data_IF_864889917434
#
_entry.id   IF_864889917434
#
_cell.length_a   1.000
_cell.length_b   1.000
_cell.length_c   1.000
_cell.angle_alpha   90.00
_cell.angle_beta   90.00
_cell.angle_gamma   90.00
#
_symmetry.space_group_name_H-M   'P 1'
#
loop_
_entity.id
_entity.type
_entity.pdbx_description
1 polymer ?
#
# COMPACT_ATOMS: atom_id res chain seq x y z
N UNK A 1 -9.73 26.15 27.59
CA UNK A 1 -8.67 25.50 27.07
C UNK A 1 -8.61 24.49 27.47
N UNK A 2 -9.36 23.12 26.51
CA UNK A 2 -8.74 21.96 26.30
C UNK A 2 -7.43 21.40 25.91
N UNK A 3 -7.02 20.49 26.44
CA UNK A 3 -5.81 20.24 25.90
C UNK A 3 -6.62 19.27 24.81
N UNK A 4 -6.06 18.78 23.49
CA UNK A 4 -6.42 17.59 22.82
C UNK A 4 -5.64 16.17 23.51
N UNK A 5 -6.91 15.30 23.48
CA UNK A 5 -6.75 14.05 23.73
C UNK A 5 -5.99 13.39 23.32
N UNK A 6 -4.44 13.01 23.79
CA UNK A 6 -3.75 12.13 22.71
C UNK A 6 -4.40 10.93 23.23
N UNK A 7 -5.17 10.19 21.86
CA UNK A 7 -5.33 8.86 21.05
C UNK A 7 -4.21 8.15 21.70
N UNK A 8 -3.81 7.16 22.18
CA UNK A 8 -2.87 6.35 22.70
C UNK A 8 -2.62 5.63 21.40
N UNK A 9 -1.23 5.06 20.88
CA UNK A 9 -0.60 4.25 19.81
C UNK A 9 -1.17 2.47 19.33
N UNK A 10 -1.74 2.29 20.29
CA UNK A 10 -2.61 1.18 20.09
C UNK A 10 -2.51 0.21 19.18
N UNK A 11 -3.29 1.10 18.12
CA UNK A 11 -3.20 0.68 16.80
C UNK A 11 -1.53 -0.14 16.16
N UNK A 12 -0.96 1.50 16.16
CA UNK A 12 0.71 0.96 15.53
C UNK A 12 1.49 -0.09 15.99
N UNK A 13 1.34 0.35 17.30
CA UNK A 13 1.84 -0.47 18.20
C UNK A 13 1.67 -2.36 18.00
N UNK A 14 -0.09 -2.52 17.79
CA UNK A 14 -0.44 -3.83 17.60
C UNK A 14 0.07 -4.17 16.25
N UNK A 15 -0.17 -3.27 14.78
CA UNK A 15 0.63 -3.33 13.72
C UNK A 15 1.57 -3.52 13.81
N UNK A 16 2.59 -3.22 14.11
CA UNK A 16 4.01 -3.23 14.57
C UNK A 16 4.50 -5.06 14.88
N UNK A 17 4.07 -5.17 16.17
CA UNK A 17 3.71 -6.53 16.39
C UNK A 17 3.53 -7.39 15.92
N UNK A 18 2.80 -7.10 15.28
CA UNK A 18 2.44 -8.23 14.20
C UNK A 18 3.30 -8.49 12.69
N UNK A 19 3.49 -7.38 11.95
CA UNK A 19 4.83 -7.57 11.48
C UNK A 19 5.95 -7.63 11.42
N UNK A 20 6.03 -7.72 12.73
CA UNK A 20 7.60 -8.18 13.00
C UNK A 20 7.73 -9.73 13.71
N UNK A 21 6.30 -9.88 13.53
CA UNK A 21 6.12 -11.70 13.94
C UNK A 21 5.99 -12.62 12.91
N UNK A 22 5.16 -11.62 11.68
CA UNK A 22 5.42 -12.75 9.96
C UNK A 22 6.85 -11.94 9.63
N UNK A 23 7.60 -10.97 9.87
CA UNK A 23 9.32 -11.37 9.70
C UNK A 23 9.63 -11.88 9.97
N UNK A 24 10.06 -12.29 11.19
CA UNK A 24 10.61 -13.49 12.31
C UNK A 24 10.19 -14.71 11.85
N UNK A 25 8.68 -14.90 11.42
CA UNK A 25 8.43 -16.01 10.95
C UNK A 25 9.48 -16.52 9.33
N UNK A 26 9.44 -15.27 8.54
CA UNK A 26 9.91 -15.61 7.26
C UNK A 26 11.45 -15.25 6.72
N UNK A 27 12.32 -14.53 8.09
CA UNK A 27 13.18 -13.95 7.86
C UNK A 27 13.69 -14.00 9.24
N UNK A 28 14.10 -14.93 9.77
CA UNK A 28 15.01 -15.03 10.93
C UNK A 28 16.33 -14.28 11.00
N UNK A 29 16.66 -13.85 9.98
CA UNK A 29 18.50 -13.80 9.59
C UNK A 29 18.35 -12.26 9.45
N UNK A 30 17.28 -11.55 9.13
CA UNK A 30 16.77 -10.40 7.86
C UNK A 30 16.24 -9.19 8.75
N UNK A 31 16.88 -7.98 8.38
CA UNK A 31 16.67 -6.46 8.96
C UNK A 31 15.50 -5.78 9.82
N UNK A 32 16.31 -5.33 10.20
CA UNK A 32 15.37 -4.39 11.22
C UNK A 32 13.83 -3.42 10.99
N UNK A 33 12.79 -3.85 11.46
CA UNK A 33 11.75 -3.36 10.81
C UNK A 33 11.61 -1.24 11.36
N UNK A 34 11.66 -0.30 10.66
CA UNK A 34 11.59 0.86 10.69
C UNK A 34 10.58 1.79 11.21
N UNK A 35 9.54 2.24 11.97
CA UNK A 35 8.87 2.91 12.56
C UNK A 35 9.22 4.48 11.87
N UNK A 36 8.15 4.83 11.13
CA UNK A 36 7.97 5.83 10.78
C UNK A 36 6.81 6.84 11.69
N UNK A 37 6.43 7.92 11.18
CA UNK A 37 5.24 8.41 11.60
C UNK A 37 3.99 8.10 10.87
N UNK A 38 4.67 7.87 9.81
CA UNK A 38 3.43 7.67 8.73
C UNK A 38 2.83 6.08 8.85
N UNK A 39 3.72 5.02 9.68
CA UNK A 39 3.40 3.28 9.28
C UNK A 39 4.89 2.66 9.61
N UNK A 40 4.95 1.41 9.34
CA UNK A 40 6.06 0.90 9.26
C UNK A 40 7.15 0.61 7.79
N UNK A 41 7.92 0.25 7.68
CA UNK A 41 9.17 0.29 6.95
C UNK A 41 9.49 -0.84 7.06
N UNK A 42 8.78 -1.68 5.95
CA UNK A 42 9.88 -3.59 5.98
C UNK A 42 10.93 -3.71 4.73
N UNK A 43 11.77 -4.07 5.04
CA UNK A 43 13.05 -4.30 5.00
C UNK A 43 12.55 -4.92 3.42
N UNK A 44 13.17 -4.82 1.85
CA UNK A 44 12.77 -5.73 0.98
C UNK A 44 14.15 -6.73 0.92
N UNK A 45 13.87 -7.64 0.23
CA UNK A 45 14.92 -8.91 0.12
C UNK A 45 15.92 -8.59 -0.98
N UNK A 46 15.96 -7.83 -1.79
CA UNK A 46 16.92 -7.28 -2.54
C UNK A 46 17.82 -5.67 -2.18
N UNK A 47 18.54 -5.21 -2.88
CA UNK A 47 19.04 -4.14 -3.18
C UNK A 47 18.10 -2.66 -2.97
N UNK A 48 17.58 -3.26 -4.60
CA UNK A 48 16.49 -1.76 -5.34
C UNK A 48 17.66 -2.05 -6.21
N UNK A 49 16.67 -1.16 -6.93
CA UNK A 49 17.90 -0.56 -8.34
C UNK A 49 17.52 1.01 -8.37
N UNK A 50 18.75 1.73 -8.35
CA UNK A 50 18.60 3.08 -8.07
C UNK A 50 18.21 3.78 -9.27
N UNK A 51 17.04 5.08 -9.35
CA UNK A 51 16.06 4.89 -10.44
C UNK A 51 14.18 4.13 -10.59
N UNK A 52 14.02 3.05 -9.98
CA UNK A 52 13.05 2.28 -10.01
C UNK A 52 11.72 3.22 -8.80
N UNK A 53 11.04 3.03 -9.77
CA UNK A 53 9.81 4.05 -9.10
C UNK A 53 8.89 3.52 -7.72
N UNK A 54 8.65 4.61 -7.02
CA UNK A 54 7.67 4.69 -5.69
C UNK A 54 6.24 3.79 -5.82
N UNK A 55 6.00 2.84 -5.97
CA UNK A 55 4.45 2.36 -6.05
C UNK A 55 3.67 2.68 -5.32
N UNK A 56 2.52 3.24 -5.90
CA UNK A 56 1.27 3.54 -4.52
C UNK A 56 0.21 2.24 -5.08
N UNK A 57 0.20 1.60 -4.14
CA UNK A 57 -0.51 0.29 -4.42
C UNK A 57 -1.98 0.34 -3.94
N UNK A 58 -2.99 0.63 -4.41
CA UNK A 58 -4.34 0.93 -4.70
C UNK A 58 -5.13 -0.24 -4.26
N UNK A 59 -6.19 -0.04 -3.16
CA UNK A 59 -7.18 -0.84 -3.41
C UNK A 59 -9.03 -0.29 -3.52
N UNK A 60 -9.70 -0.67 -4.02
CA UNK A 60 -10.97 -0.09 -4.17
C UNK A 60 -11.82 0.00 -2.92
N UNK A 61 -11.56 -0.32 -1.68
CA UNK A 61 -12.21 -0.73 -0.43
C UNK A 61 -11.58 0.19 0.72
N UNK A 62 -10.56 0.97 -0.33
CA UNK A 62 -9.72 1.49 0.98
C UNK A 62 -9.46 3.35 0.62
N UNK A 63 -8.95 3.96 1.90
CA UNK A 63 -9.32 5.22 1.53
C UNK A 63 -7.53 6.09 0.78
N UNK A 64 -7.46 5.99 -0.51
CA UNK A 64 -6.47 6.29 -1.05
C UNK A 64 -5.40 7.38 -0.86
N UNK A 65 -5.78 8.07 -0.49
CA UNK A 65 -5.41 9.59 0.57
C UNK A 65 -3.86 9.52 0.91
N UNK A 66 -3.89 8.43 1.93
CA UNK A 66 -2.46 8.53 2.79
C UNK A 66 -1.55 7.63 1.88
N UNK A 67 -1.88 6.79 1.52
CA UNK A 67 -1.35 5.95 0.31
C UNK A 67 -0.37 6.95 -0.93
N UNK A 68 -1.50 7.98 -1.67
CA UNK A 68 -1.01 8.56 -2.59
C UNK A 68 -0.02 9.84 -2.36
N UNK A 69 -0.32 10.56 -0.98
CA UNK A 69 0.48 11.29 -0.48
C UNK A 69 1.97 11.22 0.03
N UNK A 70 1.53 9.50 0.63
CA UNK A 70 3.09 9.39 0.96
C UNK A 70 4.15 9.06 -0.30
N UNK A 71 3.41 8.03 -1.47
CA UNK A 71 3.67 7.64 -1.98
C UNK A 71 4.55 9.11 -3.21
N UNK A 72 4.03 10.37 -3.28
CA UNK A 72 4.24 10.99 -4.45
C UNK A 72 5.33 12.09 -3.41
N UNK A 73 5.20 12.03 -2.27
CA UNK A 73 6.81 12.91 -1.44
C UNK A 73 7.45 11.68 -1.17
N UNK A 74 7.56 10.63 -1.20
CA UNK A 74 9.23 9.76 -1.36
C UNK A 74 9.79 9.67 -2.98
N UNK A 75 8.36 9.75 -3.84
CA UNK A 75 9.00 9.95 -5.39
C UNK A 75 9.76 11.05 -5.77
N UNK A 76 9.51 12.22 -4.91
CA UNK A 76 9.70 13.24 -5.37
C UNK A 76 10.87 13.41 -4.47
N UNK A 77 10.93 13.03 -3.18
CA UNK A 77 12.71 12.90 -2.68
C UNK A 77 13.36 12.45 -3.19
N UNK A 78 13.16 10.63 -3.98
CA UNK A 78 14.16 10.16 -4.17
C UNK A 78 14.52 10.95 -5.48
N UNK A 79 13.38 11.74 -6.52
CA UNK A 79 13.50 11.96 -7.90
C UNK A 79 13.69 11.00 -8.82
N UNK A 80 12.29 10.16 -8.34
CA UNK A 80 11.87 8.81 -9.17
C UNK A 80 10.52 8.62 -9.42
N UNK A 81 10.01 8.14 -10.39
CA UNK A 81 8.52 8.40 -10.57
C UNK A 81 7.80 8.00 -9.91
N UNK A 82 6.93 8.42 -9.82
CA UNK A 82 5.29 7.96 -9.02
C UNK A 82 4.86 7.02 -9.72
N UNK A 83 4.18 5.64 -9.44
CA UNK A 83 3.42 4.93 -10.17
C UNK A 83 2.12 4.31 -9.43
N UNK A 84 1.20 4.57 -9.54
CA UNK A 84 -0.25 4.15 -8.99
C UNK A 84 -0.50 2.94 -9.84
N UNK A 85 -0.54 1.76 -8.87
CA UNK A 85 -1.40 0.28 -9.53
C UNK A 85 -1.99 -0.20 -8.68
N UNK A 86 -3.46 -0.63 -9.26
CA UNK A 86 -3.98 -1.30 -9.25
C UNK A 86 -3.99 -2.68 -9.86
N UNK A 87 -4.25 -3.89 -8.48
CA UNK A 87 -4.17 -5.96 -9.19
C UNK A 87 -5.62 -5.76 -9.32
N UNK A 88 -6.20 -6.06 -10.91
CA UNK A 88 -7.27 -6.18 -10.64
C UNK A 88 -7.61 -7.98 -10.59
N UNK A 89 -8.35 -8.43 -9.92
CA UNK A 89 -8.81 -9.61 -9.83
C UNK A 89 -10.19 -10.10 -10.34
N UNK A 90 -9.58 -11.48 -11.31
CA UNK A 90 -10.40 -12.28 -11.88
C UNK A 90 -11.35 -12.63 -11.23
N UNK A 91 -12.66 -12.48 -10.52
CA UNK A 91 -13.23 -13.17 -9.58
C UNK A 91 -14.52 -13.56 -10.37
N UNK A 92 -14.71 -14.95 -10.12
CA UNK A 92 -16.14 -15.48 -10.70
C UNK A 92 -17.31 -14.47 -9.74
N UNK A 93 -18.52 -14.36 -10.07
CA UNK A 93 -19.03 -13.75 -9.12
C UNK A 93 -19.70 -14.83 -8.09
N UNK A 94 -19.44 -14.26 -6.75
CA UNK A 94 -19.94 -15.10 -5.72
C UNK A 94 -21.61 -14.25 -5.59
N UNK A 95 -22.43 -14.80 -5.37
CA UNK A 95 -23.51 -14.76 -5.01
C UNK A 95 -23.76 -13.42 -4.73
N UNK A 96 -25.12 -12.66 -5.36
CA UNK A 96 -25.55 -11.91 -4.79
C UNK A 96 -24.82 -10.42 -3.63
N UNK A 97 -23.31 -10.23 -4.08
CA UNK A 97 -22.66 -8.96 -3.83
C UNK A 97 -22.50 -8.01 -5.18
N UNK A 98 -23.52 -7.00 -5.02
CA UNK A 98 -23.39 -5.62 -5.93
C UNK A 98 -22.55 -5.11 -6.26
N UNK A 99 -21.80 -5.45 -7.42
CA UNK A 99 -20.67 -4.99 -8.20
C UNK A 99 -19.67 -3.99 -7.33
N UNK A 100 -18.45 -4.31 -6.88
CA UNK A 100 -16.99 -3.30 -6.48
C UNK A 100 -16.09 -4.39 -7.37
N UNK A 101 -15.58 -4.76 -8.51
CA UNK A 101 -14.95 -5.11 -8.74
C UNK A 101 -14.83 -4.54 -10.35
N UNK A 102 -13.84 -3.37 -10.53
CA UNK A 102 -14.26 -3.27 -12.25
C UNK A 102 -14.77 -4.12 -13.11
N UNK A 103 -15.69 -4.05 -14.45
CA UNK A 103 -16.32 -4.95 -15.09
C UNK A 103 -15.37 -5.11 -16.48
N UNK A 104 -14.16 -4.08 -16.21
CA UNK A 104 -13.31 -3.74 -17.67
C UNK A 104 -12.21 -3.29 -17.18
N UNK A 105 -11.22 -3.68 -17.81
CA UNK A 105 -9.73 -3.00 -17.58
C UNK A 105 -9.95 -1.31 -17.56
N UNK A 106 -10.50 -0.92 -18.77
CA UNK A 106 -10.51 0.10 -18.78
C UNK A 106 -11.34 0.81 -17.40
N UNK A 107 -12.26 0.29 -16.62
CA UNK A 107 -12.64 0.76 -15.82
C UNK A 107 -11.52 0.93 -14.59
N UNK A 108 -10.54 0.30 -14.35
CA UNK A 108 -9.74 0.36 -13.74
C UNK A 108 -8.83 1.18 -13.53
N UNK A 109 -8.56 1.71 -14.61
CA UNK A 109 -7.70 2.80 -15.16
C UNK A 109 -8.19 4.13 -15.57
N UNK A 110 -9.61 4.38 -15.51
CA UNK A 110 -10.26 5.14 -15.01
C UNK A 110 -10.14 5.53 -13.43
N UNK A 111 -10.51 4.35 -12.79
CA UNK A 111 -10.48 4.57 -11.63
C UNK A 111 -9.21 5.24 -11.18
N UNK A 112 -8.06 4.73 -11.84
CA UNK A 112 -6.61 5.21 -10.95
C UNK A 112 -6.38 6.56 -11.48
N UNK A 113 -6.76 6.76 -13.02
CA UNK A 113 -6.84 8.54 -13.31
C UNK A 113 -7.88 9.24 -11.65
N UNK A 114 -9.14 8.97 -11.81
CA UNK A 114 -9.63 9.69 -11.10
C UNK A 114 -9.09 9.36 -9.91
N UNK A 115 -8.76 8.73 -9.21
CA UNK A 115 -8.04 8.57 -7.72
C UNK A 115 -6.60 9.73 -7.60
N UNK A 116 -5.87 9.61 -8.68
CA UNK A 116 -4.58 10.53 -8.75
C UNK A 116 -5.20 12.15 -8.91
N UNK A 117 -6.12 12.30 -9.78
CA UNK A 117 -6.56 13.52 -9.86
C UNK A 117 -7.37 13.77 -8.84
N UNK A 118 -7.67 13.41 -7.53
CA UNK A 118 -8.85 13.43 -6.38
C UNK A 118 -7.80 13.79 -5.67
N UNK A 119 -6.72 13.56 -5.68
CA UNK A 119 -5.78 13.57 -4.02
C UNK A 119 -4.12 14.27 -4.56
N UNK A 120 -3.77 13.80 -5.74
CA UNK A 120 -2.73 15.12 -6.00
C UNK A 120 -2.98 16.27 -6.63
N UNK A 121 -2.14 17.06 -7.02
CA UNK A 121 -1.96 18.37 -8.07
C UNK A 121 -2.01 17.30 -9.12
N UNK A 122 -2.67 18.83 -10.41
CA UNK A 122 -2.65 17.91 -11.60
C UNK A 122 -0.97 17.75 -11.90
N UNK A 123 -0.10 18.74 -11.97
CA UNK A 123 1.26 18.83 -12.30
C UNK A 123 1.66 17.22 -11.83
N UNK A 124 1.31 16.96 -10.44
CA UNK A 124 1.81 15.14 -9.82
C UNK A 124 0.97 14.42 -10.58
N UNK A 125 -0.66 14.72 -11.20
CA UNK A 125 -1.28 13.38 -11.22
C UNK A 125 -0.77 13.21 -12.89
N UNK A 126 -0.69 14.18 -13.60
CA UNK A 126 -0.02 14.01 -15.14
C UNK A 126 1.56 13.13 -14.92
N UNK A 127 2.40 13.53 -14.40
CA UNK A 127 3.33 12.74 -13.99
C UNK A 127 3.07 11.33 -13.38
N UNK A 128 2.54 10.85 -12.62
CA UNK A 128 1.95 9.70 -12.39
C UNK A 128 2.17 8.70 -13.63
N UNK A 129 2.54 7.39 -13.40
CA UNK A 129 2.42 6.68 -14.16
C UNK A 129 1.29 5.70 -13.88
N UNK A 130 0.48 4.83 -14.65
CA UNK A 130 -0.79 4.09 -13.95
C UNK A 130 -0.29 2.43 -14.55
N UNK A 131 -0.89 1.82 -13.85
CA UNK A 131 -0.67 -0.02 -13.92
C UNK A 131 -1.34 -0.68 -13.70
N UNK A 132 -2.18 -1.47 -14.34
CA UNK A 132 -3.07 -2.36 -13.85
C UNK A 132 -2.57 -3.89 -14.34
N UNK A 133 -2.25 -4.54 -12.65
CA UNK A 133 -1.54 -5.69 -12.76
C UNK A 133 -2.82 -6.63 -12.97
N UNK A 134 -2.90 -7.66 -13.52
CA UNK A 134 -3.89 -8.98 -13.75
C UNK A 134 -3.25 -10.28 -12.88
N UNK A 135 -4.42 -10.96 -11.84
CA UNK A 135 -4.00 -11.92 -10.92
C UNK A 135 -5.10 -12.39 -10.55
N UNK A 136 -5.04 -13.73 -9.95
CA UNK A 136 -5.57 -14.14 -8.73
C UNK A 136 -5.49 -13.94 -7.57
N UNK A 137 -4.74 -13.07 -7.26
CA UNK A 137 -4.52 -12.51 -5.70
C UNK A 137 -3.42 -11.34 -6.17
N UNK A 138 -3.65 -10.49 -5.53
CA UNK A 138 -3.26 -9.23 -5.22
C UNK A 138 -1.45 -9.73 -4.70
N UNK A 139 -1.26 -10.42 -3.69
CA UNK A 139 -0.21 -10.89 -3.70
C UNK A 139 1.19 -10.94 -4.35
N UNK A 140 1.04 -12.26 -5.21
CA UNK A 140 2.03 -12.73 -6.57
C UNK A 140 2.17 -11.65 -7.11
N UNK A 141 1.63 -10.93 -7.91
CA UNK A 141 1.43 -10.04 -8.75
C UNK A 141 2.36 -8.39 -8.09
N UNK A 142 2.04 -8.50 -7.04
CA UNK A 142 3.15 -7.02 -5.98
C UNK A 142 4.24 -7.78 -5.68
N UNK A 143 4.52 -9.21 -5.85
CA UNK A 143 5.86 -9.82 -5.03
C UNK A 143 7.18 -9.81 -6.65
N UNK A 144 6.29 -9.69 -7.72
CA UNK A 144 6.79 -9.92 -8.60
C UNK A 144 7.10 -8.15 -9.28
N UNK A 145 5.79 -7.40 -9.09
CA UNK A 145 6.53 -5.64 -8.91
C UNK A 145 7.62 -5.35 -7.81
N UNK A 146 7.84 -5.87 -7.33
CA UNK A 146 8.51 -5.47 -6.07
C UNK A 146 10.04 -5.51 -6.39
N UNK A 147 10.35 -6.57 -7.53
CA UNK A 147 11.48 -6.56 -8.78
C UNK A 147 12.25 -5.41 -9.27
N UNK A 148 11.10 -4.44 -9.81
CA UNK A 148 11.24 -3.30 -10.60
C UNK A 148 10.93 -1.76 -9.76
N UNK A 149 10.31 -1.63 -8.60
CA UNK A 149 9.96 -0.73 -7.50
C UNK A 149 11.22 -0.45 -6.82
N UNK A 150 11.57 0.74 -6.76
CA UNK A 150 12.07 1.08 -5.25
C UNK A 150 11.77 1.48 -4.07
N UNK A 151 9.94 1.50 -3.87
CA UNK A 151 9.33 1.21 -2.64
C UNK A 151 8.01 0.86 -3.30
N UNK A 152 7.57 0.30 -2.37
CA UNK A 152 6.09 -0.31 -2.55
C UNK A 152 5.33 0.30 -1.42
N UNK A 153 4.41 1.14 -1.50
CA UNK A 153 3.57 1.78 -0.38
C UNK A 153 2.40 1.35 -0.66
N UNK A 154 1.27 0.79 0.70
CA UNK A 154 0.30 0.46 1.03
C UNK A 154 -0.53 0.58 1.74
N UNK A 155 -1.56 0.51 2.30
CA UNK A 155 -1.98 0.79 3.69
C UNK A 155 -2.44 -0.44 4.10
N UNK A 156 -2.22 -0.71 5.92
CA UNK A 156 -2.42 -1.78 6.62
C UNK A 156 -4.23 -1.53 6.43
N UNK A 157 -4.78 -2.70 7.25
CA UNK A 157 -6.00 -2.69 7.39
C UNK A 157 -6.67 -1.44 8.35
N UNK A 158 -7.73 -1.30 7.46
CA UNK A 158 -8.73 -0.34 8.30
C UNK A 158 -9.45 -1.02 9.72
N UNK A 159 -8.91 0.44 10.69
CA UNK A 159 -9.95 -0.34 11.90
C UNK A 159 -11.34 -0.75 12.18
N UNK A 160 -11.68 -1.99 12.53
CA UNK A 160 -12.82 -2.19 13.09
C UNK A 160 -13.24 -3.21 12.12
N UNK A 161 -12.48 -3.88 10.92
CA UNK A 161 -12.69 -4.98 9.71
C UNK A 161 -12.32 -6.46 10.84
N UNK A 162 -13.37 -7.28 10.00
CA UNK A 162 -12.97 -8.95 10.68
C UNK A 162 -11.23 -9.04 10.28
N UNK A 163 -10.52 -9.48 11.15
CA UNK A 163 -9.20 -9.97 10.57
C UNK A 163 -8.15 -9.46 11.56
N UNK A 164 -6.79 -9.59 10.87
CA UNK A 164 -5.56 -9.66 11.46
C UNK A 164 -5.06 -8.10 11.00
N UNK A 165 -5.23 -6.93 12.13
CA UNK A 165 -4.74 -5.40 11.66
C UNK A 165 -3.90 -5.00 10.52
N UNK A 166 -3.16 -6.08 10.11
CA UNK A 166 -2.31 -5.70 8.98
C UNK A 166 -2.89 -5.73 7.67
N UNK A 167 -4.24 -6.59 7.35
CA UNK A 167 -4.48 -7.40 6.16
C UNK A 167 -3.68 -8.13 5.41
N UNK A 168 -4.75 -9.09 4.63
CA UNK A 168 -4.53 -9.96 3.62
C UNK A 168 -3.16 -9.72 2.95
N UNK A 169 -3.41 -8.70 2.26
CA UNK A 169 -2.29 -7.90 0.79
C UNK A 169 -1.11 -7.82 1.76
N UNK A 170 -0.78 -6.57 2.54
CA UNK A 170 0.06 -6.07 3.21
C UNK A 170 1.10 -7.50 3.77
N UNK A 171 0.22 -8.62 4.72
CA UNK A 171 0.27 -9.54 5.35
C UNK A 171 1.34 -10.42 4.48
N UNK A 172 0.79 -10.78 3.45
CA UNK A 172 1.24 -11.40 2.12
C UNK A 172 2.55 -10.60 1.73
N UNK A 173 2.86 -9.60 1.62
CA UNK A 173 4.13 -8.91 1.02
C UNK A 173 5.20 -9.14 2.30
N UNK A 174 4.75 -9.22 3.69
CA UNK A 174 6.03 -8.97 4.77
C UNK A 174 7.24 -9.81 4.36
N UNK A 175 8.30 -9.42 4.51
CA UNK A 175 9.33 -10.44 4.05
C UNK A 175 9.82 -11.32 3.08
N UNK A 176 8.56 -10.63 1.26
CA UNK A 176 8.91 -11.73 0.26
C UNK A 176 8.73 -10.52 -0.72
N UNK A 177 8.85 -9.34 -0.98
CA UNK A 177 8.99 -8.03 -1.62
C UNK A 177 10.77 -8.41 -2.15
N UNK A 178 10.84 -7.91 -2.93
CA UNK A 178 12.62 -7.37 -3.50
C UNK A 178 12.96 -5.90 -2.73
N UNK A 179 12.01 -5.16 -2.95
CA UNK A 179 12.16 -3.80 -2.86
C UNK A 179 11.78 -3.26 -0.94
N UNK A 180 12.27 -2.74 -0.42
CA UNK A 180 11.41 -2.08 0.84
C UNK A 180 9.78 -1.97 0.42
N UNK A 181 9.34 -2.29 1.66
CA UNK A 181 7.54 -1.79 1.79
C UNK A 181 6.89 -1.48 2.95
N UNK A 182 6.48 -0.15 2.15
CA UNK A 182 5.86 0.87 3.40
C UNK A 182 4.28 0.07 3.65
N UNK A 183 3.82 0.53 4.62
CA UNK A 183 2.65 -0.14 5.11
C UNK A 183 2.05 0.92 6.12
N UNK A 184 1.46 1.73 5.73
CA UNK A 184 0.56 2.81 6.30
C UNK A 184 -0.69 2.55 7.07
N UNK A 185 -0.43 3.24 8.19
CA UNK A 185 -1.66 2.87 9.11
C UNK A 185 -2.80 3.86 8.80
N UNK A 186 -4.20 3.72 8.23
CA UNK A 186 -4.59 4.56 8.08
C UNK A 186 -5.42 5.62 9.66
N UNK A 187 -5.32 6.46 9.21
CA UNK A 187 -5.81 7.65 10.09
C UNK A 187 -6.76 7.25 10.68
N UNK A 188 -7.25 7.37 12.21
CA UNK A 188 -8.61 7.60 12.39
C UNK A 188 -9.41 8.66 11.62
N UNK A 189 -10.71 8.89 10.72
CA UNK A 189 -11.12 9.99 10.57
C UNK A 189 -10.97 10.88 11.80
N UNK A 190 -10.58 12.19 11.51
CA UNK A 190 -11.00 13.15 12.35
C UNK A 190 -12.59 13.38 12.05
N UNK A 191 -12.94 13.39 13.48
CA UNK A 191 -14.48 13.50 13.11
C UNK A 191 -14.93 15.00 12.91
#
# INVERSE_FOLDING_TARGET
>A
MRTPSSASPIGADALAGTVRALLRARRPSGGDLLISEHGLLVPGLGPGNPGDPVVAAIDDDENPRPILRYAAGEALRLRVPLRAVHVWIRRAPRDGARFRRHDRMSDADQLLSQVLYDHLSAAEADAAEREILCGDTPVPALVELSRSAGLIVLAARAPGGRGDAVGSTAGGLVGRTYCPLAVLTPAEPAG
#
